data_IF_712566048705
#
_entry.id   IF_712566048705
#
_cell.length_a   1.000
_cell.length_b   1.000
_cell.length_c   1.000
_cell.angle_alpha   90.00
_cell.angle_beta   90.00
_cell.angle_gamma   90.00
#
_symmetry.space_group_name_H-M   'P 1'
#
loop_
_entity.id
_entity.type
_entity.pdbx_description
1 polymer ?
#
# COMPACT_ATOMS: atom_id res chain seq x y z
N UNK A 1 -8.68 -29.28 28.15
CA UNK A 1 -7.77 -28.89 26.75
C UNK A 1 -7.33 -27.66 26.39
N UNK A 2 -5.90 -27.23 26.56
CA UNK A 2 -5.50 -25.80 26.63
C UNK A 2 -5.87 -25.76 25.26
N UNK A 3 -6.82 -24.72 24.17
CA UNK A 3 -6.43 -24.10 23.18
C UNK A 3 -4.62 -23.65 23.13
N UNK A 4 -4.09 -24.21 22.15
CA UNK A 4 -3.04 -23.74 21.68
C UNK A 4 -2.97 -22.47 21.17
N UNK A 5 -3.34 -21.60 21.52
CA UNK A 5 -3.31 -20.06 21.08
C UNK A 5 -2.35 -19.66 20.06
N UNK A 6 -2.35 -19.63 19.00
CA UNK A 6 -1.33 -19.40 17.79
C UNK A 6 -0.48 -18.03 18.53
N UNK A 7 1.03 -18.31 18.39
CA UNK A 7 1.63 -17.13 18.54
C UNK A 7 1.80 -16.22 18.03
N UNK A 8 0.67 -15.61 16.94
CA UNK A 8 1.07 -14.80 16.22
C UNK A 8 0.56 -13.49 16.37
N UNK A 9 -0.78 -13.21 17.40
CA UNK A 9 -1.26 -12.31 17.35
C UNK A 9 -2.09 -11.75 15.76
N UNK A 10 -2.88 -10.42 16.10
CA UNK A 10 -3.59 -9.89 15.02
C UNK A 10 -2.48 -9.27 14.21
N UNK A 11 -2.80 -9.34 12.81
CA UNK A 11 -2.02 -8.49 11.60
C UNK A 11 -2.75 -7.41 10.83
N UNK A 12 -1.86 -6.92 10.47
CA UNK A 12 -2.54 -5.27 9.90
C UNK A 12 -1.87 -5.67 8.43
N UNK A 13 -2.48 -5.70 7.26
CA UNK A 13 -2.33 -5.70 5.50
C UNK A 13 -2.77 -4.33 5.03
N UNK A 14 -1.98 -3.57 4.62
CA UNK A 14 -2.01 -2.53 3.94
C UNK A 14 -1.93 -2.44 2.56
N UNK A 15 -2.64 -2.27 1.60
CA UNK A 15 -2.41 -2.11 0.16
C UNK A 15 -1.30 -0.92 -0.60
N UNK A 16 -1.22 -1.36 -1.62
CA UNK A 16 -0.80 0.07 -2.31
C UNK A 16 -1.60 1.44 -2.62
N UNK A 17 -1.62 1.96 -2.91
CA UNK A 17 -2.54 3.45 -3.70
C UNK A 17 -2.08 4.73 -3.98
N UNK A 18 -0.82 5.05 -3.11
CA UNK A 18 -0.51 6.22 -3.26
C UNK A 18 -0.42 7.25 -2.81
N UNK A 19 -1.58 8.31 -3.37
CA UNK A 19 -2.39 9.29 -2.61
C UNK A 19 -3.75 8.68 -1.82
N UNK A 20 -4.25 7.83 -2.31
CA UNK A 20 -5.27 7.08 -1.88
C UNK A 20 -5.00 6.30 -0.27
N UNK A 21 -3.53 6.72 -0.18
CA UNK A 21 -3.20 6.08 1.43
C UNK A 21 -3.62 6.63 2.22
N UNK A 22 -3.77 7.92 2.40
CA UNK A 22 -4.55 9.01 3.18
C UNK A 22 -5.91 8.30 3.74
N UNK A 23 -6.82 7.65 3.32
CA UNK A 23 -7.82 6.72 3.40
C UNK A 23 -7.28 5.56 4.45
N UNK A 24 -6.71 4.91 4.50
CA UNK A 24 -5.91 4.07 5.32
C UNK A 24 -5.63 4.56 6.83
N UNK A 25 -4.84 5.47 6.52
CA UNK A 25 -4.66 6.45 7.59
C UNK A 25 -6.11 6.86 8.30
N UNK A 26 -6.92 6.91 8.12
CA UNK A 26 -7.90 7.57 8.07
C UNK A 26 -9.14 6.02 9.36
N UNK A 27 -8.92 4.86 8.83
CA UNK A 27 -9.13 3.71 9.01
C UNK A 27 -8.56 3.40 10.47
N UNK A 28 -7.04 3.42 9.89
CA UNK A 28 -6.44 3.13 11.42
C UNK A 28 -6.33 3.85 13.05
N UNK A 29 -7.18 5.60 12.39
CA UNK A 29 -7.51 6.37 13.84
C UNK A 29 -9.38 6.00 13.71
N UNK A 30 -9.73 5.77 12.96
CA UNK A 30 -11.26 5.03 12.90
C UNK A 30 -11.26 3.69 14.23
N UNK A 31 -10.01 3.20 13.64
CA UNK A 31 -9.88 1.39 14.74
C UNK A 31 -9.14 2.02 16.29
N UNK A 32 -8.36 2.64 16.11
CA UNK A 32 -8.11 3.01 17.85
C UNK A 32 -9.31 4.05 18.22
N UNK A 33 -10.11 4.69 17.80
CA UNK A 33 -11.37 5.05 18.46
C UNK A 33 -12.28 4.14 18.78
N UNK A 34 -11.98 3.16 18.47
CA UNK A 34 -13.30 1.75 18.58
C UNK A 34 -12.70 1.36 19.24
N UNK A 35 -11.17 1.00 19.71
CA UNK A 35 -10.73 0.53 20.63
C UNK A 35 -10.48 0.88 22.04
N UNK A 36 -10.60 2.40 22.01
CA UNK A 36 -9.80 3.12 22.81
C UNK A 36 -8.75 2.80 23.95
N UNK A 37 -9.02 2.72 24.78
CA UNK A 37 -7.62 2.86 25.79
C UNK A 37 -7.12 1.43 25.23
N UNK A 38 -7.51 0.39 24.61
CA UNK A 38 -6.55 -0.50 24.14
C UNK A 38 -6.27 -0.68 22.79
N UNK A 39 -6.30 0.35 22.60
CA UNK A 39 -5.54 1.06 21.06
C UNK A 39 -3.90 0.65 21.55
N UNK A 40 -3.85 1.32 23.00
CA UNK A 40 -2.19 1.58 23.32
C UNK A 40 -1.57 0.10 23.96
N UNK A 41 -2.50 -1.43 23.27
CA UNK A 41 -1.61 -2.24 24.08
C UNK A 41 -1.19 -3.03 22.90
N UNK A 42 -0.86 -2.73 21.54
CA UNK A 42 0.06 -2.97 20.49
C UNK A 42 -1.45 -3.86 19.60
N UNK A 43 -2.15 -3.85 19.29
CA UNK A 43 -3.48 -4.33 18.93
C UNK A 43 -3.27 -5.35 17.74
N UNK A 44 -2.01 -4.68 17.19
CA UNK A 44 -1.43 -5.34 15.91
C UNK A 44 0.01 -5.78 16.32
N UNK A 45 0.51 -7.33 16.24
CA UNK A 45 1.88 -7.85 16.43
C UNK A 45 2.48 -7.76 14.84
N UNK A 46 1.63 -8.20 14.20
CA UNK A 46 2.63 -8.28 12.50
C UNK A 46 1.47 -7.27 11.63
N UNK A 47 2.88 -5.92 11.28
CA UNK A 47 2.32 -5.18 9.92
C UNK A 47 2.75 -5.05 8.76
N UNK A 48 2.39 -5.54 7.69
CA UNK A 48 2.66 -5.48 6.65
C UNK A 48 2.03 -4.33 5.37
N UNK A 49 2.76 -3.87 4.46
CA UNK A 49 2.49 -3.14 3.75
C UNK A 49 3.11 -2.83 1.82
N UNK A 50 2.75 -2.05 1.30
CA UNK A 50 2.91 -1.90 -0.01
C UNK A 50 2.46 -0.73 -0.61
N UNK A 51 3.76 -0.25 -0.97
CA UNK A 51 3.67 0.99 -1.80
C UNK A 51 3.24 2.56 -0.12
N UNK A 52 2.08 2.99 -0.51
CA UNK A 52 1.48 3.90 0.44
C UNK A 52 1.43 2.81 2.18
N UNK A 53 0.60 2.21 1.32
CA UNK A 53 0.68 1.04 2.49
C UNK A 53 1.98 0.63 3.24
N UNK A 54 3.10 0.60 2.69
CA UNK A 54 4.10 0.32 3.05
C UNK A 54 4.41 1.44 4.18
N UNK A 55 4.54 2.49 4.23
CA UNK A 55 4.57 3.47 4.89
C UNK A 55 3.43 3.70 5.74
N UNK A 56 2.86 3.78 6.09
CA UNK A 56 1.57 3.51 6.95
C UNK A 56 1.79 2.33 8.09
N UNK A 57 2.02 1.53 7.71
CA UNK A 57 2.30 -0.04 8.19
C UNK A 57 3.82 0.00 8.69
N UNK A 58 4.89 1.10 8.39
CA UNK A 58 6.34 1.14 9.05
C UNK A 58 6.02 2.16 10.12
N UNK A 59 5.10 3.72 9.90
CA UNK A 59 5.09 4.16 10.50
C UNK A 59 4.18 3.95 12.18
N UNK A 60 3.43 2.91 11.76
CA UNK A 60 1.86 2.49 12.53
C UNK A 60 3.47 1.39 13.61
N UNK A 61 3.98 0.60 13.00
CA UNK A 61 5.14 -0.20 13.57
C UNK A 61 5.95 0.52 14.82
N UNK A 62 6.52 1.72 14.07
CA UNK A 62 7.60 2.38 14.70
C UNK A 62 6.69 3.01 16.28
N UNK A 63 5.38 2.86 16.59
CA UNK A 63 4.54 3.83 17.41
C UNK A 63 4.47 2.29 18.37
N UNK A 64 4.43 0.96 17.53
CA UNK A 64 4.56 -0.18 18.63
C UNK A 64 3.50 -0.32 19.31
N UNK A 65 3.55 -0.23 20.78
CA UNK A 65 2.87 -0.04 22.15
C UNK A 65 1.84 0.98 22.20
N UNK A 66 2.47 2.36 21.49
CA UNK A 66 1.65 3.47 21.25
C UNK A 66 0.70 3.83 19.92
N UNK A 67 -0.26 2.50 19.73
CA UNK A 67 -0.92 2.53 18.21
C UNK A 67 -1.81 3.74 18.12
N UNK A 68 -2.95 4.08 19.38
CA UNK A 68 -3.48 5.42 19.24
C UNK A 68 -2.79 6.38 18.44
N UNK A 69 -1.96 6.78 20.14
CA UNK A 69 -1.09 8.17 19.35
C UNK A 69 -0.03 7.82 18.10
N UNK A 70 0.86 6.89 17.68
CA UNK A 70 1.07 6.75 16.22
C UNK A 70 -0.06 7.17 15.21
N UNK A 71 -1.55 6.71 15.24
CA UNK A 71 -2.28 6.92 14.21
C UNK A 71 -3.35 8.30 14.50
N UNK A 72 -2.82 9.24 15.27
CA UNK A 72 -3.21 10.69 15.44
C UNK A 72 -2.18 10.63 14.65
N UNK A 73 -0.52 10.64 14.88
CA UNK A 73 0.61 11.30 14.42
C UNK A 73 0.58 11.20 12.92
N UNK A 74 0.11 9.77 12.53
CA UNK A 74 -0.25 9.60 11.21
C UNK A 74 -1.11 10.22 10.31
N UNK A 75 -1.89 10.11 11.02
CA UNK A 75 -3.59 11.24 10.07
C UNK A 75 -2.98 12.59 10.35
N UNK A 76 -2.05 13.53 11.13
CA UNK A 76 -1.50 14.40 10.71
C UNK A 76 -0.58 14.68 9.85
N UNK A 77 0.18 13.61 9.41
CA UNK A 77 1.44 13.72 8.73
C UNK A 77 0.74 13.60 7.00
N UNK A 78 -0.49 12.81 7.27
CA UNK A 78 -1.56 12.76 5.55
C UNK A 78 -2.16 14.21 5.76
N UNK A 79 -2.64 14.95 6.65
CA UNK A 79 -3.56 16.23 6.74
C UNK A 79 -2.82 17.02 6.47
N UNK A 80 -1.52 17.21 6.55
CA UNK A 80 -0.31 18.01 6.00
C UNK A 80 0.41 17.64 4.83
N UNK A 81 0.62 16.87 4.30
CA UNK A 81 1.36 16.41 3.23
C UNK A 81 0.60 16.94 1.70
N UNK A 82 1.99 17.54 1.25
CA UNK A 82 1.57 18.26 -0.17
C UNK A 82 2.82 17.43 -1.07
N UNK A 83 2.40 17.68 -2.22
CA UNK A 83 3.13 17.58 -3.61
C UNK A 83 4.59 17.76 -3.47
N UNK A 84 4.83 18.46 -2.87
CA UNK A 84 6.12 19.36 -2.69
C UNK A 84 7.08 18.48 -1.96
N UNK A 85 6.31 17.65 -1.03
CA UNK A 85 6.64 17.29 -0.08
C UNK A 85 7.16 15.51 -0.55
N UNK A 86 6.49 15.25 -1.45
CA UNK A 86 6.81 14.04 -2.63
C UNK A 86 7.44 14.00 -3.56
N UNK A 87 7.43 14.96 -4.75
CA UNK A 87 8.24 15.05 -6.11
C UNK A 87 8.55 17.00 -5.83
N UNK A 88 9.61 16.75 -6.23
CA UNK A 88 10.40 18.41 -6.49
C UNK A 88 9.36 18.53 -7.98
N UNK A 89 9.07 19.78 -7.91
CA UNK A 89 8.14 21.08 -8.66
C UNK A 89 8.67 21.72 -9.31
N UNK A 90 9.83 22.14 -9.41
CA UNK A 90 10.67 23.38 -9.38
C UNK A 90 11.07 23.13 -11.13
N UNK A 91 10.81 24.27 -11.70
CA UNK A 91 10.93 24.10 -13.18
C UNK A 91 12.49 23.86 -13.92
N UNK A 92 13.33 23.89 -13.19
CA UNK A 92 14.68 23.92 -13.39
C UNK A 92 14.76 22.55 -13.53
N UNK A 93 14.75 21.56 -12.70
CA UNK A 93 14.97 19.87 -12.61
C UNK A 93 13.65 19.01 -13.75
N UNK A 94 12.56 20.18 -13.67
CA UNK A 94 11.32 19.59 -14.84
C UNK A 94 11.60 19.60 -16.03
N UNK A 95 12.40 20.60 -16.50
CA UNK A 95 13.03 21.08 -17.75
C UNK A 95 14.09 20.54 -18.33
N UNK A 96 14.52 19.64 -17.31
CA UNK A 96 16.09 18.69 -17.77
C UNK A 96 15.74 17.57 -17.62
N UNK A 97 14.68 16.82 -17.09
CA UNK A 97 13.87 15.48 -17.54
C UNK A 97 13.37 15.99 -18.87
N UNK A 98 12.59 16.94 -18.92
CA UNK A 98 11.93 16.95 -20.36
C UNK A 98 12.82 16.59 -21.05
N UNK A 99 13.80 17.93 -20.98
CA UNK A 99 14.48 17.60 -22.17
C UNK A 99 15.81 15.94 -22.36
N UNK A 100 15.65 16.18 -20.97
CA UNK A 100 16.28 14.33 -21.38
C UNK A 100 15.57 13.28 -22.14
N UNK A 101 14.65 13.41 -21.60
CA UNK A 101 13.45 12.37 -22.57
C UNK A 101 13.35 12.71 -24.23
N UNK A 102 13.45 13.90 -24.46
CA UNK A 102 13.07 14.15 -25.72
C UNK A 102 14.23 13.72 -26.70
N UNK A 103 15.76 14.03 -25.51
CA UNK A 103 16.74 13.25 -26.57
C UNK A 103 17.10 12.38 -26.68
N UNK A 104 16.84 11.10 -25.35
CA UNK A 104 16.83 9.43 -25.26
C UNK A 104 15.72 9.10 -26.60
N UNK A 105 14.58 9.79 -26.75
CA UNK A 105 13.54 9.33 -27.59
C UNK A 105 13.82 9.63 -28.65
N UNK A 106 14.48 11.23 -29.26
CA UNK A 106 14.79 11.10 -30.81
C UNK A 106 15.64 11.63 -31.17
N UNK A 107 16.69 11.14 -30.36
CA UNK A 107 18.09 11.55 -31.28
C UNK A 107 19.38 10.32 -30.72
N UNK A 108 18.41 9.14 -29.79
CA UNK A 108 19.42 8.14 -29.35
C UNK A 108 19.87 6.93 -29.69
N UNK A 109 20.47 6.56 -31.46
CA UNK A 109 20.27 5.28 -31.50
C UNK A 109 21.43 4.83 -31.69
N UNK A 110 22.83 5.34 -30.95
CA UNK A 110 24.27 5.66 -31.00
C UNK A 110 25.00 6.56 -30.10
N UNK A 111 25.11 6.07 -29.11
CA UNK A 111 27.08 5.83 -28.54
C UNK A 111 26.86 5.41 -27.00
N UNK A 112 27.56 4.65 -26.88
CA UNK A 112 28.08 3.99 -25.72
C UNK A 112 27.88 5.20 -24.35
N UNK A 113 27.40 4.64 -22.93
CA UNK A 113 27.19 5.13 -22.09
C UNK A 113 26.37 6.43 -21.78
N UNK A 114 25.46 6.12 -21.83
CA UNK A 114 24.43 7.51 -21.59
C UNK A 114 22.98 6.89 -20.27
N UNK A 115 23.37 7.69 -19.60
CA UNK A 115 22.30 7.32 -18.19
C UNK A 115 20.93 7.61 -19.04
N UNK A 116 20.55 6.08 -19.32
CA UNK A 116 19.15 6.86 -19.67
C UNK A 116 18.30 6.99 -18.20
N UNK A 117 17.46 7.78 -18.99
CA UNK A 117 16.39 8.80 -17.91
C UNK A 117 15.19 6.99 -17.21
N UNK A 118 15.06 6.83 -16.07
CA UNK A 118 14.06 5.63 -16.04
C UNK A 118 13.18 5.92 -15.05
N UNK A 119 13.02 7.36 -15.11
CA UNK A 119 11.50 7.50 -14.13
C UNK A 119 11.41 9.27 -14.54
N UNK A 120 9.88 10.01 -14.73
CA UNK A 120 9.53 10.91 -14.76
C UNK A 120 9.24 12.12 -14.00
N UNK A 121 9.66 11.86 -12.60
CA UNK A 121 10.03 12.61 -11.32
C UNK A 121 10.47 12.54 -10.29
N UNK A 122 11.19 13.43 -9.88
CA UNK A 122 11.80 13.44 -9.14
C UNK A 122 11.58 13.11 -7.24
N UNK A 123 11.90 12.13 -6.94
CA UNK A 123 11.50 11.72 -5.48
C UNK A 123 12.19 12.02 -4.30
N UNK A 124 12.93 12.80 -4.43
CA UNK A 124 14.01 12.96 -3.42
C UNK A 124 13.38 13.49 -2.30
N UNK A 125 12.39 14.78 -2.49
CA UNK A 125 11.79 15.34 -1.29
C UNK A 125 11.27 14.39 -0.48
N UNK A 126 10.66 13.39 -1.34
CA UNK A 126 9.72 11.86 -0.23
C UNK A 126 10.74 11.40 0.48
N UNK A 127 11.86 11.12 0.09
CA UNK A 127 12.79 10.91 0.51
C UNK A 127 13.07 11.29 1.79
N UNK A 128 13.19 12.44 2.05
CA UNK A 128 13.69 13.29 3.64
C UNK A 128 12.15 13.52 4.17
N UNK A 129 11.10 13.67 3.90
CA UNK A 129 10.10 13.53 4.43
C UNK A 129 9.98 11.83 4.93
N UNK A 130 10.10 11.27 4.50
CA UNK A 130 9.98 9.85 5.33
C UNK A 130 11.19 10.10 6.35
N UNK A 131 12.30 9.99 5.97
CA UNK A 131 13.14 10.31 7.09
C UNK A 131 12.88 11.26 8.25
N UNK A 132 12.25 12.06 7.88
CA UNK A 132 11.51 12.66 9.39
C UNK A 132 10.14 12.30 9.64
N UNK A 133 9.87 11.09 10.09
CA UNK A 133 8.52 10.67 10.32
C UNK A 133 8.56 9.17 10.40
N UNK A 134 9.02 8.17 9.99
CA UNK A 134 9.90 7.02 10.08
C UNK A 134 11.06 6.56 10.72
N UNK A 135 10.67 6.20 12.24
CA UNK A 135 11.82 5.67 13.18
C UNK A 135 12.53 3.96 12.75
N UNK A 136 13.18 3.97 12.39
CA UNK A 136 13.48 2.22 11.55
C UNK A 136 14.15 1.87 13.09
N UNK A 137 14.80 2.58 13.98
CA UNK A 137 15.42 1.99 14.82
C UNK A 137 14.29 1.51 16.09
N UNK A 138 13.16 2.50 16.11
CA UNK A 138 11.88 2.23 16.84
C UNK A 138 11.38 1.08 16.30
N UNK A 139 10.95 0.89 15.10
CA UNK A 139 10.67 -0.44 14.67
C UNK A 139 11.48 -1.85 15.44
N UNK A 140 12.90 -1.73 15.05
CA UNK A 140 13.65 -2.70 15.11
C UNK A 140 13.68 -2.94 16.86
N UNK A 141 13.75 -1.64 17.60
CA UNK A 141 13.62 -2.15 19.03
C UNK A 141 11.81 -2.97 19.33
N UNK A 142 10.85 -2.33 18.70
CA UNK A 142 9.94 -3.09 19.04
C UNK A 142 9.31 -4.48 18.76
N UNK A 143 10.52 -5.04 17.50
CA UNK A 143 10.67 -6.44 17.14
C UNK A 143 11.67 -7.15 18.45
N UNK A 144 12.45 -6.69 18.56
CA UNK A 144 13.65 -7.07 19.47
C UNK A 144 12.86 -7.37 20.58
N UNK A 145 11.93 -6.56 21.43
CA UNK A 145 11.06 -6.38 22.64
C UNK A 145 9.92 -7.08 22.80
N UNK A 146 9.92 -7.69 21.51
CA UNK A 146 8.47 -8.78 21.87
C UNK A 146 7.17 -8.21 21.65
N UNK A 147 7.11 -6.25 21.29
CA UNK A 147 5.98 -5.33 21.09
C UNK A 147 5.79 -5.93 19.87
N UNK A 148 6.15 -5.88 19.04
CA UNK A 148 5.75 -6.98 17.43
C UNK A 148 6.67 -8.00 17.24
N UNK A 149 5.50 -9.11 16.53
CA UNK A 149 6.11 -9.73 16.11
C UNK A 149 7.28 -9.99 14.54
N UNK A 150 6.73 -9.19 13.77
CA UNK A 150 6.86 -8.58 12.40
C UNK A 150 6.70 -7.63 12.12
N UNK A 151 7.76 -7.07 10.78
CA UNK A 151 7.01 -5.86 10.33
C UNK A 151 7.80 -6.37 8.79
N UNK A 152 6.95 -6.07 7.45
CA UNK A 152 7.41 -6.23 6.29
C UNK A 152 7.00 -5.26 5.39
N UNK A 153 7.44 -4.90 4.69
CA UNK A 153 7.13 -4.39 3.21
C UNK A 153 7.90 -5.22 1.72
N UNK A 154 6.78 -4.46 1.10
CA UNK A 154 6.95 -5.54 -0.10
C UNK A 154 7.58 -4.71 -1.49
N UNK A 155 8.84 -4.51 -2.46
CA UNK A 155 9.17 -4.32 -3.40
C UNK A 155 9.34 -5.23 -4.66
N UNK A 156 9.19 -5.00 -5.83
CA UNK A 156 9.49 -5.46 -6.99
C UNK A 156 11.22 -5.57 -7.57
N UNK A 157 11.66 -6.36 -7.33
CA UNK A 157 13.34 -6.77 -7.99
C UNK A 157 13.28 -6.48 -9.49
N UNK A 158 13.68 -5.72 -10.58
CA UNK A 158 13.97 -5.84 -11.75
C UNK A 158 14.74 -6.53 -12.22
N UNK A 159 15.60 -7.31 -11.23
CA UNK A 159 16.53 -8.22 -11.38
C UNK A 159 15.91 -9.37 -12.16
N UNK A 160 14.83 -10.03 -11.23
CA UNK A 160 14.65 -10.99 -11.13
C UNK A 160 12.82 -11.36 -11.45
N UNK A 161 12.49 -10.23 -11.53
CA UNK A 161 11.01 -9.61 -11.79
C UNK A 161 9.88 -10.39 -10.72
N UNK A 162 10.46 -10.82 -9.76
CA UNK A 162 9.98 -11.57 -8.02
C UNK A 162 9.76 -10.11 -6.92
N UNK A 163 8.27 -10.54 -6.76
CA UNK A 163 7.76 -9.50 -5.29
C UNK A 163 8.64 -10.13 -4.03
N UNK A 164 9.90 -9.02 -3.59
CA UNK A 164 10.61 -9.13 -2.55
C UNK A 164 10.05 -8.72 -1.13
N UNK A 165 9.64 -9.74 -0.37
CA UNK A 165 9.32 -8.81 0.74
C UNK A 165 10.29 -9.19 2.04
N UNK A 166 11.05 -7.69 2.09
CA UNK A 166 12.21 -7.53 3.49
C UNK A 166 11.18 -7.52 4.69
N UNK A 167 11.38 -8.33 5.52
CA UNK A 167 10.99 -8.11 6.84
C UNK A 167 12.08 -8.43 8.09
N UNK A 168 12.00 -7.61 8.84
CA UNK A 168 12.31 -7.94 10.56
C UNK A 168 10.62 -8.69 11.60
N UNK A 169 11.77 -9.59 11.95
CA UNK A 169 10.64 -10.60 12.68
C UNK A 169 11.21 -11.53 13.80
N UNK A 170 10.45 -12.02 14.38
CA UNK A 170 11.52 -12.69 15.57
C UNK A 170 11.93 -13.96 15.52
N UNK A 171 12.39 -14.49 15.66
CA UNK A 171 13.47 -15.25 15.36
C UNK A 171 12.94 -16.58 14.81
N UNK A 172 12.04 -16.97 15.63
CA UNK A 172 11.30 -18.08 14.28
C UNK A 172 10.57 -18.20 13.11
N UNK A 173 10.85 -17.09 12.75
CA UNK A 173 9.87 -16.96 11.31
C UNK A 173 11.05 -17.11 10.49
N UNK A 174 11.24 -17.96 9.63
CA UNK A 174 12.24 -18.23 8.44
C UNK A 174 11.90 -17.19 7.33
N UNK A 175 12.81 -17.07 6.25
CA UNK A 175 12.96 -16.72 4.55
C UNK A 175 11.85 -17.74 4.17
N UNK A 176 11.41 -16.95 3.32
CA UNK A 176 10.21 -18.14 2.23
C UNK A 176 10.63 -17.88 0.97
N UNK A 177 9.75 -18.74 0.05
CA UNK A 177 10.43 -18.53 -0.87
C UNK A 177 8.88 -19.67 -1.47
N UNK A 178 8.23 -18.73 -2.65
CA UNK A 178 7.16 -19.12 -3.46
C UNK A 178 7.10 -18.54 -5.45
N UNK A 179 5.94 -18.97 -5.41
CA UNK A 179 6.15 -18.71 -7.48
C UNK A 179 6.58 -17.01 -7.27
N UNK A 180 7.54 -16.47 -8.05
CA UNK A 180 7.26 -15.07 -8.07
C UNK A 180 7.38 -14.21 -6.91
N UNK A 181 7.54 -14.91 -5.52
CA UNK A 181 7.64 -14.41 -4.74
C UNK A 181 8.61 -14.87 -3.26
N UNK A 182 9.15 -13.67 -2.84
CA UNK A 182 10.21 -14.40 -1.34
C UNK A 182 10.25 -13.36 -0.31
N UNK A 183 10.58 -13.87 0.50
CA UNK A 183 10.61 -13.28 2.03
C UNK A 183 12.30 -13.25 2.04
N UNK A 184 12.72 -12.16 2.49
CA UNK A 184 14.26 -11.73 2.90
C UNK A 184 14.02 -11.00 3.88
N UNK A 185 14.91 -12.02 5.28
CA UNK A 185 14.77 -11.56 6.47
C UNK A 185 15.67 -10.22 6.27
N UNK A 186 15.57 -8.76 6.94
CA UNK A 186 17.02 -7.77 6.84
C UNK A 186 16.12 -6.98 8.08
N UNK A 187 17.06 -5.99 9.04
CA UNK A 187 16.75 -5.40 9.82
C UNK A 187 16.04 -4.37 8.64
N UNK A 188 14.76 -3.68 8.81
CA UNK A 188 13.79 -2.63 8.07
C UNK A 188 14.64 -1.16 7.97
N UNK A 189 14.93 -0.99 6.77
CA UNK A 189 15.64 0.47 7.07
C UNK A 189 15.06 1.61 5.66
N UNK A 190 14.62 2.70 5.64
CA UNK A 190 14.27 3.77 5.53
C UNK A 190 14.04 3.57 3.47
N UNK A 191 15.36 2.89 3.05
CA UNK A 191 15.35 2.61 1.65
C UNK A 191 14.55 1.54 1.24
N UNK A 192 14.52 0.25 2.22
CA UNK A 192 13.37 -0.74 1.99
C UNK A 192 12.00 -0.22 1.53
N UNK A 193 11.53 0.97 2.42
CA UNK A 193 10.15 1.58 2.31
C UNK A 193 10.16 2.09 0.96
N UNK A 194 11.16 2.80 0.72
CA UNK A 194 11.21 3.91 -0.59
C UNK A 194 11.12 3.02 -1.78
N UNK A 195 11.62 1.86 -1.82
CA UNK A 195 11.57 0.80 -2.76
C UNK A 195 10.06 -0.07 -3.16
N UNK A 196 9.67 0.23 -1.67
CA UNK A 196 8.14 -0.20 -1.99
C UNK A 196 7.55 0.74 -2.53
N UNK A 197 7.97 2.17 -2.74
CA UNK A 197 6.88 3.29 -3.17
C UNK A 197 7.24 3.75 -4.27
N UNK A 198 8.07 3.18 -4.99
CA UNK A 198 8.87 3.79 -6.46
C UNK A 198 7.99 3.07 -7.53
N UNK A 199 6.77 3.90 -7.71
CA UNK A 199 6.28 4.00 -8.49
C UNK A 199 6.66 3.47 -10.42
N UNK A 200 6.76 2.23 -10.88
CA UNK A 200 7.37 2.41 -12.12
C UNK A 200 6.74 3.53 -13.00
N UNK A 201 7.85 4.02 -13.70
CA UNK A 201 7.96 5.34 -15.07
C UNK A 201 7.85 6.82 -14.17
N UNK A 202 6.84 6.73 -12.87
CA UNK A 202 6.93 7.74 -12.12
C UNK A 202 7.78 8.21 -11.50
N UNK A 203 8.49 7.18 -10.49
CA UNK A 203 9.32 7.61 -9.58
C UNK A 203 10.63 6.66 -9.64
N UNK A 204 11.58 7.15 -9.51
CA UNK A 204 13.01 6.51 -9.15
C UNK A 204 13.36 5.47 -9.02
N UNK A 205 13.55 4.01 -9.81
CA UNK A 205 13.89 2.75 -8.68
C UNK A 205 15.16 2.82 -7.58
N UNK A 206 14.78 2.22 -6.61
CA UNK A 206 15.83 2.48 -5.63
C UNK A 206 16.68 0.93 -5.33
N UNK A 207 18.07 1.31 -5.32
CA UNK A 207 19.13 0.27 -5.13
C UNK A 207 18.96 -0.54 -3.35
N UNK A 208 18.98 -1.62 -3.58
CA UNK A 208 18.66 -2.39 -1.70
C UNK A 208 19.57 -3.29 -2.16
N UNK A 209 20.85 -3.24 -1.79
CA UNK A 209 22.14 -3.91 -1.90
C UNK A 209 22.71 -3.76 -3.27
N UNK A 210 22.94 -5.10 -4.13
CA UNK A 210 23.36 -4.74 -5.23
C UNK A 210 21.87 -5.14 -6.33
N UNK A 211 20.82 -4.69 -6.44
CA UNK A 211 19.64 -4.84 -6.93
C UNK A 211 19.25 -3.78 -7.31
N UNK A 212 18.35 -3.56 -7.94
CA UNK A 212 17.48 -2.05 -8.35
C UNK A 212 15.88 -3.14 -8.25
N UNK A 213 14.72 -1.70 -7.25
CA UNK A 213 13.70 -2.75 -6.81
C UNK A 213 12.47 -1.15 -7.26
N UNK A 214 11.50 -1.31 -7.78
CA UNK A 214 10.58 -0.56 -7.62
C UNK A 214 9.21 -1.33 -6.63
N UNK A 215 7.82 -0.89 -7.14
CA UNK A 215 6.90 -0.69 -6.28
C UNK A 215 6.24 -2.18 -6.35
N UNK A 216 6.15 -2.27 -4.98
CA UNK A 216 5.72 -3.90 -4.67
C UNK A 216 4.41 -4.03 -5.28
N UNK A 217 3.75 -3.44 -5.37
CA UNK A 217 1.94 -3.61 -6.15
C UNK A 217 2.30 -4.56 -7.58
N UNK A 218 3.37 -4.02 -8.54
CA UNK A 218 3.48 -4.34 -9.91
C UNK A 218 3.64 -6.13 -10.06
N UNK A 219 3.99 -6.86 -8.66
CA UNK A 219 4.46 -8.13 -8.70
C UNK A 219 3.51 -9.04 -7.75
N UNK A 220 3.29 -8.32 -6.26
CA UNK A 220 2.30 -8.72 -5.34
C UNK A 220 0.99 -9.55 -5.65
N UNK A 221 0.54 -10.84 -6.38
CA UNK A 221 -0.67 -10.89 -6.22
C UNK A 221 -1.03 -11.94 -5.15
N UNK A 222 -0.36 -11.69 -3.73
CA UNK A 222 -1.20 -12.23 -2.63
C UNK A 222 -0.44 -11.41 -1.36
N UNK A 223 -1.10 -10.64 -1.38
CA UNK A 223 -1.01 -9.07 -0.18
C UNK A 223 -0.96 -9.88 0.94
N UNK A 224 -1.52 -10.32 1.23
CA UNK A 224 -2.01 -11.56 2.61
C UNK A 224 -1.17 -12.15 3.35
N UNK A 225 -0.35 -12.66 2.56
CA UNK A 225 0.79 -13.81 2.29
C UNK A 225 1.93 -13.62 3.35
N UNK A 226 2.63 -12.29 3.31
CA UNK A 226 3.49 -11.89 4.23
C UNK A 226 3.29 -12.02 5.59
N UNK A 227 2.09 -11.82 6.07
CA UNK A 227 1.27 -11.32 7.51
C UNK A 227 1.43 -12.82 7.92
N UNK A 228 0.82 -13.91 6.69
CA UNK A 228 0.66 -15.51 7.18
C UNK A 228 1.98 -15.73 7.47
N UNK A 229 3.13 -15.70 6.39
CA UNK A 229 4.18 -16.05 7.07
C UNK A 229 5.10 -15.06 8.30
N UNK A 230 4.80 -14.56 8.26
CA UNK A 230 4.92 -13.62 9.73
C UNK A 230 4.57 -14.42 10.97
N UNK A 231 3.27 -15.28 10.21
CA UNK A 231 2.62 -15.67 11.39
C UNK A 231 1.27 -15.14 12.57
N UNK A 232 0.77 -14.39 11.85
CA UNK A 232 -0.52 -13.95 12.13
C UNK A 232 -1.36 -15.04 12.27
N UNK A 233 -2.50 -14.90 13.05
CA UNK A 233 -3.40 -15.52 13.78
C UNK A 233 -4.54 -15.12 13.03
N UNK A 234 -5.17 -14.12 13.01
CA UNK A 234 -6.24 -13.35 11.96
C UNK A 234 -5.38 -11.88 11.00
N UNK A 235 -6.10 -11.89 10.48
CA UNK A 235 -5.79 -10.58 9.51
C UNK A 235 -6.89 -9.43 9.58
N UNK A 236 -6.68 -8.43 9.94
CA UNK A 236 -7.62 -7.12 9.36
C UNK A 236 -6.48 -5.98 7.93
N UNK A 237 -7.42 -6.12 6.86
CA UNK A 237 -6.50 -5.45 5.73
C UNK A 237 -7.54 -4.35 5.20
N UNK A 238 -6.90 -3.49 5.04
CA UNK A 238 -7.51 -2.09 4.41
C UNK A 238 -7.34 -2.01 2.87
N UNK A 239 -7.61 -2.27 2.28
CA UNK A 239 -8.16 -1.77 0.92
C UNK A 239 -8.19 -0.43 0.44
N UNK A 240 -8.12 -0.17 -0.67
CA UNK A 240 -8.22 1.49 -1.01
C UNK A 240 -9.05 1.35 -2.53
N UNK A 241 -9.48 0.01 -2.94
CA UNK A 241 -10.35 0.02 -3.94
C UNK A 241 -12.10 0.06 -3.32
N UNK A 242 -12.99 0.97 -3.99
CA UNK A 242 -14.70 0.73 -4.45
C UNK A 242 -15.06 0.10 -4.57
N UNK A 243 -15.35 -1.26 -3.73
CA UNK A 243 -16.34 -2.53 -4.49
C UNK A 243 -17.55 -1.36 -5.05
N UNK A 244 -17.15 -1.44 -6.10
CA UNK A 244 -18.52 -1.15 -7.06
C UNK A 244 -19.90 -1.70 -7.32
N UNK A 245 -21.48 -1.70 -6.89
CA UNK A 245 -22.35 -2.41 -6.64
C UNK A 245 -22.51 -2.94 -8.34
N UNK A 246 -22.60 -4.24 -8.85
CA UNK A 246 -23.02 -5.35 -10.23
C UNK A 246 -23.85 -4.15 -11.16
N UNK A 247 -24.89 -4.09 -10.10
CA UNK A 247 -26.07 -3.11 -10.85
C UNK A 247 -25.30 -1.59 -11.52
N UNK A 248 -24.69 -0.87 -11.20
CA UNK A 248 -23.71 0.25 -11.47
C UNK A 248 -22.42 0.02 -12.37
N UNK A 249 -22.53 -1.07 -12.20
CA UNK A 249 -21.03 -1.53 -13.13
C UNK A 249 -21.96 -2.01 -14.43
N UNK A 250 -22.59 -2.94 -14.65
CA UNK A 250 -23.31 -2.61 -16.10
C UNK A 250 -23.75 -1.52 -16.40
N UNK A 251 -24.96 -1.01 -15.74
CA UNK A 251 -24.81 0.49 -16.39
C UNK A 251 -23.97 1.51 -16.97
N UNK A 252 -22.70 1.50 -15.92
CA UNK A 252 -22.00 1.97 -16.68
C UNK A 252 -21.06 1.65 -18.00
N UNK A 253 -20.88 -0.15 -18.52
CA UNK A 253 -20.99 -0.79 -19.02
C UNK A 253 -21.88 -0.63 -20.52
N UNK A 254 -23.10 -0.44 -20.15
CA UNK A 254 -24.03 -0.14 -21.31
C UNK A 254 -24.17 1.24 -21.55
N UNK A 255 -24.06 2.21 -20.87
CA UNK A 255 -24.03 3.20 -21.09
C UNK A 255 -22.90 4.05 -22.49
N UNK A 256 -23.82 4.85 -23.41
CA UNK A 256 -23.11 5.85 -24.10
C UNK A 256 -22.05 6.83 -23.47
N UNK A 257 -20.88 6.31 -23.05
CA UNK A 257 -19.68 6.91 -22.39
C UNK A 257 -19.49 7.85 -23.59
N UNK A 258 -20.21 9.05 -23.89
CA UNK A 258 -19.57 10.04 -24.73
C UNK A 258 -18.31 10.78 -25.07
N UNK A 259 -17.19 10.46 -23.49
CA UNK A 259 -15.83 10.83 -24.01
C UNK A 259 -15.17 9.55 -24.57
N UNK A 260 -14.13 9.82 -25.52
CA UNK A 260 -13.12 9.23 -25.95
C UNK A 260 -11.75 8.95 -25.08
N UNK A 261 -11.53 7.77 -25.17
CA UNK A 261 -10.53 7.25 -23.97
C UNK A 261 -9.20 7.45 -23.76
N UNK A 262 -9.01 8.41 -22.80
CA UNK A 262 -7.66 8.95 -23.01
C UNK A 262 -6.60 7.84 -22.31
N UNK A 263 -5.04 8.66 -22.30
CA UNK A 263 -4.05 8.00 -22.08
C UNK A 263 -4.02 7.90 -20.35
N UNK A 264 -4.71 8.84 -19.64
CA UNK A 264 -4.88 8.86 -18.45
C UNK A 264 -5.85 8.65 -17.91
N UNK A 265 -6.85 7.98 -18.73
CA UNK A 265 -7.66 6.95 -18.25
C UNK A 265 -7.21 5.48 -18.25
N UNK A 266 -6.26 5.06 -19.46
CA UNK A 266 -5.37 3.71 -19.60
C UNK A 266 -4.65 3.38 -18.72
N UNK A 267 -3.94 4.96 -18.20
CA UNK A 267 -2.91 4.48 -16.89
C UNK A 267 -3.42 4.72 -15.79
N UNK A 268 -4.64 5.21 -15.75
CA UNK A 268 -5.51 4.65 -14.04
C UNK A 268 -5.62 3.51 -14.01
N UNK A 269 -6.31 3.03 -15.10
CA UNK A 269 -6.45 1.91 -15.36
C UNK A 269 -5.65 0.66 -14.92
N UNK A 270 -4.47 0.59 -15.48
CA UNK A 270 -3.01 0.04 -15.33
C UNK A 270 -3.03 0.09 -13.64
N UNK A 271 -2.99 1.39 -13.28
CA UNK A 271 -2.44 1.30 -11.78
C UNK A 271 -3.45 0.30 -10.67
N UNK A 272 -4.70 0.65 -10.98
CA UNK A 272 -5.58 0.04 -10.59
C UNK A 272 -5.72 -1.07 -10.69
N UNK A 273 -5.75 -1.71 -11.66
CA UNK A 273 -5.12 -3.53 -12.03
C UNK A 273 -3.84 -4.27 -11.40
N UNK A 274 -2.70 -3.19 -11.13
CA UNK A 274 -1.24 -3.66 -10.24
C UNK A 274 -1.64 -3.00 -9.07
N UNK A 275 -2.47 -2.01 -8.61
CA UNK A 275 -1.81 -1.68 -6.89
C UNK A 275 -3.45 -2.28 -5.83
N UNK A 276 -4.49 -2.36 -6.67
CA UNK A 276 -6.25 -2.33 -6.14
C UNK A 276 -6.28 -4.26 -6.60
N UNK A 277 -6.33 -4.84 -7.25
CA UNK A 277 -6.84 -5.57 -7.46
C UNK A 277 -6.87 -7.30 -6.59
N UNK A 278 -5.31 -7.11 -6.45
CA UNK A 278 -4.47 -7.98 -6.23
C UNK A 278 -4.94 -8.34 -4.33
N UNK A 279 -5.30 -7.16 -3.87
CA UNK A 279 -6.10 -7.61 -2.42
C UNK A 279 -7.34 -8.24 -2.67
N UNK A 280 -8.26 -8.05 -2.96
CA UNK A 280 -9.17 -8.28 -2.87
C UNK A 280 -9.39 -9.71 -3.63
N UNK A 281 -8.73 -9.86 -4.42
CA UNK A 281 -8.33 -11.00 -5.42
C UNK A 281 -8.03 -12.24 -4.04
N UNK A 282 -6.98 -11.82 -3.38
CA UNK A 282 -6.31 -12.27 -2.17
C UNK A 282 -7.46 -12.98 -0.96
N UNK A 283 -8.17 -11.83 -0.41
CA UNK A 283 -9.05 -11.66 0.26
C UNK A 283 -10.18 -12.96 -0.02
N UNK A 284 -10.38 -13.06 -1.33
CA UNK A 284 -11.57 -13.59 -2.17
C UNK A 284 -11.20 -14.99 -2.01
N UNK A 285 -10.02 -15.31 -2.42
CA UNK A 285 -9.59 -16.84 -1.99
C UNK A 285 -9.52 -17.06 -0.95
N UNK A 286 -9.05 -16.52 -0.28
CA UNK A 286 -8.77 -16.42 1.81
C UNK A 286 -9.93 -17.33 2.25
N UNK A 287 -11.01 -16.17 1.68
CA UNK A 287 -12.41 -16.82 2.05
C UNK A 287 -13.22 -18.29 1.98
N UNK A 288 -12.72 -18.29 0.75
CA UNK A 288 -12.32 -19.74 -0.29
C UNK A 288 -12.05 -21.06 0.60
N UNK A 289 -10.85 -20.71 0.73
CA UNK A 289 -10.04 -21.58 1.23
C UNK A 289 -10.49 -21.67 3.15
N UNK A 290 -11.32 -20.53 3.59
CA UNK A 290 -10.93 -21.27 5.33
C UNK A 290 -12.51 -21.77 4.99
N UNK A 291 -13.36 -21.16 4.30
CA UNK A 291 -14.44 -22.39 3.75
C UNK A 291 -14.47 -24.05 3.71
N UNK A 292 -13.10 -23.96 2.88
CA UNK A 292 -12.98 -25.34 2.29
C UNK A 292 -12.37 -25.67 3.71
N UNK A 293 -11.98 -25.31 4.51
CA UNK A 293 -10.63 -25.79 5.41
C UNK A 293 -11.84 -26.08 6.87
N UNK A 294 -12.67 -24.84 7.03
CA UNK A 294 -14.00 -25.56 7.62
C UNK A 294 -14.49 -26.75 7.85
N UNK A 295 -14.77 -27.59 6.34
CA UNK A 295 -15.58 -28.60 6.15
C UNK A 295 -14.60 -29.57 6.73
N UNK A 296 -13.01 -29.57 7.11
CA UNK A 296 -12.41 -30.93 7.09
C UNK A 296 -12.68 -31.16 8.59
N UNK A 297 -12.51 -32.45 9.35
CA UNK A 297 -11.62 -32.81 10.60
C UNK A 297 -10.64 -32.62 11.05
N UNK A 298 -10.31 -32.54 11.75
CA UNK A 298 -9.08 -32.15 12.31
C UNK A 298 -8.18 -33.31 12.35
N UNK A 299 -8.37 -34.73 12.16
CA UNK A 299 -7.06 -35.23 11.41
C UNK A 299 -6.74 -35.11 9.76
N UNK A 300 -7.94 -35.04 9.40
CA UNK A 300 -7.32 -34.41 8.24
C UNK A 300 -6.84 -33.13 7.71
N UNK A 301 -6.73 -32.09 8.77
CA UNK A 301 -6.42 -30.99 8.48
C UNK A 301 -4.63 -31.24 8.92
N UNK A 302 -4.36 -32.21 9.95
CA UNK A 302 -3.34 -32.93 10.78
C UNK A 302 -2.45 -33.28 9.45
N UNK A 303 -2.82 -34.14 8.97
CA UNK A 303 -2.71 -35.47 7.50
C UNK A 303 -1.79 -34.36 6.65
N UNK A 304 -2.77 -33.34 6.23
CA UNK A 304 -1.75 -32.13 5.44
C UNK A 304 -0.27 -32.13 5.34
N UNK A 305 0.53 -31.74 4.16
CA UNK A 305 1.91 -31.66 4.39
C UNK A 305 2.15 -30.78 4.74
N UNK A 306 1.08 -29.89 5.45
CA UNK A 306 1.09 -28.38 6.03
C UNK A 306 0.23 -28.26 6.91
N UNK A 307 -0.04 -27.93 8.10
CA UNK A 307 -0.79 -27.92 9.09
C UNK A 307 -2.23 -26.77 8.43
N UNK A 308 -3.15 -27.35 8.17
CA UNK A 308 -4.07 -26.18 7.69
C UNK A 308 -5.22 -25.47 8.92
N UNK A 309 -5.90 -24.34 8.99
CA UNK A 309 -6.27 -23.73 9.52
C UNK A 309 -6.62 -22.67 9.23
N UNK A 310 -8.01 -22.24 9.95
CA UNK A 310 -8.60 -20.91 9.03
C UNK A 310 -8.28 -19.61 9.58
N UNK A 311 -7.87 -18.85 9.03
CA UNK A 311 -7.58 -17.54 9.23
C UNK A 311 -8.17 -16.42 8.55
N UNK A 312 -8.92 -15.87 10.16
CA UNK A 312 -10.18 -15.00 9.87
C UNK A 312 -9.89 -13.86 9.30
N UNK A 313 -10.36 -13.05 8.52
CA UNK A 313 -9.96 -11.79 7.63
C UNK A 313 -11.01 -11.04 7.94
N UNK A 314 -11.06 -9.31 8.04
CA UNK A 314 -11.57 -8.62 8.15
C UNK A 314 -11.48 -8.06 7.19
N UNK A 315 -12.04 -7.21 6.35
CA UNK A 315 -11.42 -6.46 4.93
C UNK A 315 -12.18 -4.92 5.69
N UNK A 316 -11.86 -3.90 5.29
CA UNK A 316 -11.97 -2.42 5.33
C UNK A 316 -12.12 -1.78 4.12
N UNK A 317 -13.10 -1.73 3.08
CA UNK A 317 -13.16 -0.95 2.00
C UNK A 317 -13.54 0.23 1.89
N UNK A 318 -13.05 1.47 1.05
CA UNK A 318 -13.74 2.71 0.94
C UNK A 318 -15.62 2.54 0.56
N UNK A 319 -16.59 2.98 1.19
CA UNK A 319 -17.85 3.15 1.16
C UNK A 319 -18.30 4.08 0.04
N UNK A 320 -16.96 5.26 -0.43
CA UNK A 320 -16.80 5.96 -1.98
C UNK A 320 -15.59 5.88 -3.20
N UNK A 321 -16.48 5.90 -4.17
CA UNK A 321 -14.91 5.73 -4.88
C UNK A 321 -13.95 6.90 -4.95
N UNK A 322 -12.75 6.23 -4.78
CA UNK A 322 -11.96 7.34 -4.22
C UNK A 322 -10.81 7.98 -5.60
N UNK A 323 -11.63 7.13 -6.44
CA UNK A 323 -11.18 7.62 -8.54
C UNK A 323 -11.72 9.00 -8.06
N UNK A 324 -13.58 8.72 -8.43
CA UNK A 324 -14.29 9.39 -8.38
C UNK A 324 -13.93 10.83 -7.51
N UNK A 325 -13.47 11.04 -6.88
CA UNK A 325 -13.39 12.04 -5.38
C UNK A 325 -12.25 12.84 -5.93
N UNK A 326 -11.27 12.06 -6.63
CA UNK A 326 -10.54 12.94 -7.49
C UNK A 326 -10.49 13.40 -8.63
N UNK A 327 -11.75 13.63 -9.33
CA UNK A 327 -12.48 14.57 -10.08
C UNK A 327 -12.59 15.85 -9.65
N UNK A 328 -11.63 17.34 -10.38
CA UNK A 328 -11.93 18.39 -10.29
C UNK A 328 -10.06 18.40 -9.55
N UNK A 329 -9.86 17.62 -9.02
CA UNK A 329 -8.09 17.97 -8.35
C UNK A 329 -7.21 18.36 -8.99
N UNK A 330 -7.57 18.70 -10.79
CA UNK A 330 -6.34 19.04 -11.82
C UNK A 330 -6.08 19.99 -11.75
N UNK A 331 -6.74 21.03 -10.76
CA UNK A 331 -6.70 22.46 -10.54
C UNK A 331 -5.48 22.69 -9.44
N UNK A 332 -5.41 21.57 -8.57
CA UNK A 332 -4.59 21.46 -7.34
C UNK A 332 -3.14 21.12 -7.82
N UNK A 333 -2.54 20.39 -8.99
CA UNK A 333 -1.70 20.32 -9.15
C UNK A 333 -0.78 21.48 -9.58
N UNK A 334 0.38 21.40 -9.12
CA UNK A 334 1.68 22.24 -9.72
C UNK A 334 1.40 22.22 -11.40
N UNK A 335 1.53 23.49 -11.76
CA UNK A 335 1.76 24.19 -13.14
C UNK A 335 2.04 22.87 -14.81
N UNK A 336 3.07 22.39 -14.00
CA UNK A 336 4.04 21.89 -14.74
C UNK A 336 3.38 20.32 -14.78
N UNK A 337 3.23 19.91 -13.60
CA UNK A 337 1.92 18.34 -13.99
C UNK A 337 1.41 18.23 -14.60
N UNK A 338 0.32 19.07 -14.08
CA UNK A 338 -0.98 19.92 -14.29
C UNK A 338 -1.22 19.82 -16.22
N UNK A 339 0.04 20.63 -16.62
CA UNK A 339 0.28 20.37 -18.34
C UNK A 339 0.69 19.20 -18.60
N UNK A 340 1.55 18.37 -18.03
CA UNK A 340 1.98 16.90 -18.56
C UNK A 340 0.58 15.43 -18.03
N UNK A 341 -0.30 16.25 -17.27
CA UNK A 341 -1.29 15.77 -17.02
C UNK A 341 -2.77 16.05 -18.07
N UNK A 342 -2.76 16.90 -18.67
CA UNK A 342 -3.60 17.44 -19.62
C UNK A 342 -2.55 16.84 -21.19
N UNK A 343 -1.20 16.70 -21.33
CA UNK A 343 -0.81 16.37 -22.63
C UNK A 343 -1.49 14.75 -22.48
N UNK A 344 -1.61 14.03 -21.44
CA UNK A 344 -2.09 12.99 -21.45
C UNK A 344 -3.93 12.64 -21.51
N UNK A 345 -4.28 13.85 -21.55
CA UNK A 345 -5.82 13.50 -21.73
C UNK A 345 -6.24 14.01 -20.14
N UNK A 346 -5.23 13.99 -19.26
CA UNK A 346 -6.68 14.41 -17.89
C UNK A 346 -7.41 15.79 -17.88
N UNK A 347 -8.71 15.50 -17.65
CA UNK A 347 -9.59 16.16 -17.29
C UNK A 347 -10.56 16.72 -16.22
N UNK A 348 -11.15 17.38 -16.28
CA UNK A 348 -12.77 16.85 -14.59
C UNK A 348 -12.70 16.24 -14.92
N UNK A 349 -13.41 15.54 -16.48
CA UNK A 349 -14.34 14.35 -16.70
C UNK A 349 -13.37 13.05 -17.07
N UNK A 350 -12.53 13.19 -17.31
CA UNK A 350 -11.19 12.06 -17.79
C UNK A 350 -9.98 11.78 -16.66
N UNK A 351 -8.94 10.56 -16.54
CA UNK A 351 -8.43 10.34 -15.74
C UNK A 351 -8.17 10.67 -14.64
N UNK A 352 -9.61 10.29 -14.05
CA UNK A 352 -9.97 10.88 -12.38
C UNK A 352 -9.15 9.48 -11.88
N UNK A 353 -8.93 8.27 -11.94
CA UNK A 353 -7.98 7.59 -11.35
C UNK A 353 -6.82 7.80 -11.44
N UNK A 354 -6.15 7.92 -12.49
CA UNK A 354 -4.91 8.35 -12.61
C UNK A 354 -4.56 9.60 -11.53
N UNK A 355 -4.87 10.50 -11.18
CA UNK A 355 -4.90 11.81 -10.92
C UNK A 355 -5.28 11.60 -8.98
N UNK A 356 -5.86 10.66 -8.50
CA UNK A 356 -6.02 10.14 -7.36
C UNK A 356 -4.50 9.48 -6.54
N UNK A 357 -3.92 8.64 -7.33
CA UNK A 357 -2.11 8.16 -7.06
C UNK A 357 -1.48 9.01 -6.65
N UNK A 358 -2.06 10.58 -7.90
CA UNK A 358 -0.76 11.77 -7.61
C UNK A 358 -1.45 12.94 -6.88
N UNK A 359 -2.75 12.91 -6.39
CA UNK A 359 -3.11 14.00 -5.77
C UNK A 359 -2.67 14.64 -4.21
N UNK A 360 -1.27 14.29 -3.59
CA UNK A 360 -0.94 14.99 -2.66
C UNK A 360 -1.41 15.96 -2.03
N UNK A 361 -2.40 16.50 -1.94
CA UNK A 361 -2.69 17.87 -1.58
C UNK A 361 -3.99 17.71 -0.26
N UNK A 362 -3.94 18.75 0.63
CA UNK A 362 -4.85 18.39 1.56
C UNK A 362 -6.45 18.60 0.90
N UNK A 363 -6.73 19.57 0.03
CA UNK A 363 -8.01 18.85 -0.87
C UNK A 363 -8.83 17.83 -0.95
N UNK A 364 -7.57 16.81 -1.84
CA UNK A 364 -7.86 15.61 -1.45
C UNK A 364 -7.93 14.36 -0.40
N UNK A 365 -6.51 14.49 0.25
CA UNK A 365 -6.12 13.53 1.62
C UNK A 365 -6.86 14.00 2.79
N UNK A 366 -7.43 14.64 2.83
CA UNK A 366 -8.15 15.30 4.26
C UNK A 366 -9.73 15.21 4.42
N UNK A 367 -10.59 14.92 3.12
CA UNK A 367 -11.39 14.23 2.81
C UNK A 367 -11.38 12.34 2.96
N UNK A 368 -10.64 12.28 2.38
CA UNK A 368 -10.11 10.64 2.84
C UNK A 368 -9.85 9.90 3.99
N UNK A 369 -9.39 10.99 4.58
CA UNK A 369 -9.06 10.44 6.16
C UNK A 369 -10.22 10.61 6.82
N UNK A 370 -10.73 11.46 6.48
CA UNK A 370 -12.24 11.35 7.20
C UNK A 370 -13.15 10.41 6.89
N UNK A 371 -13.37 10.14 5.49
CA UNK A 371 -14.24 8.73 4.98
C UNK A 371 -13.41 7.37 5.58
N UNK A 372 -11.99 7.38 5.73
CA UNK A 372 -11.93 6.30 6.30
C UNK A 372 -11.96 5.70 7.76
N UNK A 373 -11.89 7.12 8.25
CA UNK A 373 -12.14 7.15 10.39
C UNK A 373 -13.90 6.66 10.05
N UNK A 374 -15.27 7.28 9.07
CA UNK A 374 -16.04 7.14 9.12
C UNK A 374 -16.39 5.60 8.50
N UNK A 375 -15.83 5.20 7.83
CA UNK A 375 -16.02 3.51 7.64
C UNK A 375 -15.22 3.09 8.66
N UNK A 376 -14.52 2.95 9.47
CA UNK A 376 -14.05 2.13 10.07
C UNK A 376 -15.19 1.88 11.62
N UNK A 377 -15.68 3.41 11.75
CA UNK A 377 -16.49 3.83 12.95
C UNK A 377 -18.00 3.00 12.48
N UNK A 378 -18.18 2.50 11.32
CA UNK A 378 -19.42 2.21 10.87
C UNK A 378 -19.27 0.68 10.59
N UNK A 379 -18.50 0.10 10.80
CA UNK A 379 -17.62 -1.31 11.09
C UNK A 379 -17.27 -1.60 12.93
N UNK A 380 -17.69 -0.91 13.66
CA UNK A 380 -17.46 -0.60 15.35
C UNK A 380 -17.82 -2.67 15.43
N UNK A 381 -18.73 -2.74 15.17
CA UNK A 381 -19.17 -4.05 15.84
C UNK A 381 -18.32 -5.38 15.28
N UNK A 382 -17.85 -5.40 14.26
CA UNK A 382 -16.55 -6.36 13.14
C UNK A 382 -15.55 -6.11 13.80
N UNK A 383 -14.73 -4.95 14.12
CA UNK A 383 -13.72 -4.80 14.17
C UNK A 383 -13.42 -5.09 15.82
N UNK A 384 -14.65 -4.74 16.89
CA UNK A 384 -14.55 -5.20 18.06
C UNK A 384 -14.56 -7.13 18.24
N UNK A 385 -15.67 -7.36 17.24
CA UNK A 385 -15.60 -8.45 17.34
C UNK A 385 -14.30 -9.54 16.99
N UNK A 386 -13.72 -8.96 15.96
CA UNK A 386 -12.24 -9.06 15.37
C UNK A 386 -10.61 -9.00 16.09
N UNK A 387 -11.13 -8.22 17.35
CA UNK A 387 -10.04 -8.45 18.89
C UNK A 387 -10.44 -8.77 19.57
N UNK A 388 -11.73 -9.06 20.16
CA UNK A 388 -12.24 -10.28 21.08
C UNK A 388 -12.20 -11.67 20.60
N UNK A 389 -11.57 -11.79 19.58
CA UNK A 389 -11.73 -13.40 18.98
C UNK A 389 -10.26 -13.84 19.14
#
# INVERSE_FOLDING_TARGET
MRQTSMPGGHGLVLSGGGARGAYQAGVLRGIADVLGDEANRAPFRVLTGISAGAINATYAAAGGAAFGTATEGLWEVWRQLRMERVIRTDFGTLSSLGLRWMFNLGIGGSSGNKQHSTHLLDASPLRDFLREHIDAEAIRHNVRSGILRGVAVTATSYASGTAITFFDAAPDVQPWARTARMGQRTALELHHVLASAAIPILFPPVRVGGCWYGDGGVRMTAPLSPAIHLGAASVLAIGVRYQRPDEQTRELNEGNNMHNVTLADIGGTMLNAAFLDSLEADAERMTRINSTIALLNEDQKRQQATPLHVLPVLMIRPSQDLGALAAGQLANFPSFMRHLLRGIGASEDAGSDLMSYLSFDPAYTVPLLELGRADALAQRTNIEAFFTN
#
